data_IF_978627240796
#
_entry.id   IF_978627240796
#
_cell.length_a   1.000
_cell.length_b   1.000
_cell.length_c   1.000
_cell.angle_alpha   90.00
_cell.angle_beta   90.00
_cell.angle_gamma   90.00
#
_symmetry.space_group_name_H-M   'P 1'
#
loop_
_entity.id
_entity.type
_entity.pdbx_description
1 polymer ?
#
# COMPACT_ATOMS: atom_id res chain seq x y z
N UNK A 1 0.51 0.71 19.85
CA UNK A 1 0.27 -0.40 18.93
C UNK A 1 1.30 -0.02 17.60
N UNK A 2 2.09 -1.11 17.16
CA UNK A 2 2.73 -0.78 16.13
C UNK A 2 2.04 -1.05 14.70
N UNK A 3 2.45 -0.31 13.70
CA UNK A 3 1.60 -0.39 12.33
C UNK A 3 2.51 -1.47 11.51
N UNK A 4 1.34 -2.47 11.36
CA UNK A 4 1.26 -3.52 10.07
C UNK A 4 1.62 -3.25 8.91
N UNK A 5 3.48 -3.52 8.44
CA UNK A 5 3.50 -3.15 7.04
C UNK A 5 3.18 -4.77 5.77
N UNK A 6 2.56 -4.57 4.80
CA UNK A 6 3.03 -6.06 4.20
C UNK A 6 3.94 -5.67 3.22
N UNK A 7 4.94 -6.26 2.82
CA UNK A 7 6.00 -5.85 1.64
C UNK A 7 5.65 -6.93 0.47
N UNK A 8 5.77 -7.15 -0.38
CA UNK A 8 5.09 -8.28 -1.65
C UNK A 8 6.53 -7.79 -2.87
N UNK A 9 6.78 -8.28 -2.95
CA UNK A 9 7.88 -8.70 -4.22
C UNK A 9 8.65 -9.84 -4.31
N UNK A 10 8.86 -10.57 -5.31
CA UNK A 10 9.40 -11.73 -5.65
C UNK A 10 10.99 -12.18 -5.48
N UNK A 11 11.82 -10.62 -5.06
CA UNK A 11 12.87 -11.07 -4.93
C UNK A 11 13.58 -10.67 -3.57
N UNK A 12 14.11 -12.10 -2.52
CA UNK A 12 13.94 -12.25 -1.66
C UNK A 12 14.70 -11.17 -1.04
N UNK A 13 15.89 -10.60 -1.46
CA UNK A 13 16.86 -9.57 -1.21
C UNK A 13 16.25 -8.35 -1.40
N UNK A 14 15.34 -7.92 -1.62
CA UNK A 14 14.44 -6.38 -2.04
C UNK A 14 13.38 -6.63 -0.57
N UNK A 15 13.08 -7.85 -0.61
CA UNK A 15 11.98 -7.92 0.75
C UNK A 15 12.74 -7.96 1.95
N UNK A 16 13.93 -8.74 2.56
CA UNK A 16 14.54 -8.43 3.61
C UNK A 16 15.03 -6.73 3.91
N UNK A 17 15.77 -6.70 2.78
CA UNK A 17 16.02 -5.47 3.00
C UNK A 17 15.24 -4.09 3.64
N UNK A 18 13.80 -3.74 2.66
CA UNK A 18 12.58 -2.88 2.79
C UNK A 18 12.07 -3.65 4.66
N UNK A 19 12.26 -4.52 4.74
CA UNK A 19 11.55 -5.44 5.98
C UNK A 19 12.45 -4.15 7.23
N UNK A 20 13.99 -4.68 7.03
CA UNK A 20 15.02 -4.07 8.08
C UNK A 20 14.40 -2.82 8.36
N UNK A 21 14.75 -1.75 7.61
CA UNK A 21 14.60 -0.78 7.21
C UNK A 21 13.14 -0.11 8.31
N UNK A 22 12.39 -0.63 7.44
CA UNK A 22 10.56 -0.45 8.14
C UNK A 22 11.01 -0.93 9.91
N UNK A 23 11.64 -2.13 9.78
CA UNK A 23 11.47 -2.58 11.26
C UNK A 23 12.25 -1.48 11.85
N UNK A 24 13.44 -0.65 11.66
CA UNK A 24 14.31 0.05 11.91
C UNK A 24 13.33 1.42 12.89
N UNK A 25 12.32 1.89 11.63
CA UNK A 25 11.39 2.16 12.25
C UNK A 25 10.11 2.61 13.06
N UNK A 26 10.54 1.23 13.51
CA UNK A 26 8.97 0.47 14.74
C UNK A 26 7.86 0.10 13.84
N UNK A 27 7.80 -0.16 12.53
CA UNK A 27 6.65 -0.75 12.19
C UNK A 27 6.83 -2.17 12.61
N UNK A 28 5.87 -3.24 12.49
CA UNK A 28 5.99 -4.74 12.34
C UNK A 28 5.88 -5.19 11.08
N UNK A 29 6.51 -5.57 10.07
CA UNK A 29 6.31 -6.23 8.89
C UNK A 29 6.48 -7.73 9.02
N UNK A 30 5.50 -7.89 7.76
CA UNK A 30 5.04 -9.37 7.09
C UNK A 30 5.53 -9.08 5.84
N UNK A 31 6.00 -9.96 5.13
CA UNK A 31 6.69 -10.17 3.76
C UNK A 31 5.87 -11.31 3.02
N UNK A 32 5.62 -11.20 1.97
CA UNK A 32 5.49 -12.00 0.77
C UNK A 32 6.40 -12.32 -0.87
N UNK A 33 6.58 -13.29 -0.74
CA UNK A 33 7.24 -13.41 -1.92
C UNK A 33 6.27 -13.83 -3.68
N UNK A 34 5.14 -13.49 -3.35
CA UNK A 34 4.35 -13.61 -4.68
C UNK A 34 2.42 -13.00 -3.74
N UNK A 35 1.63 -12.65 -5.68
CA UNK A 35 0.51 -11.88 -5.02
C UNK A 35 -0.21 -13.35 -4.15
N UNK A 36 -0.41 -14.36 -4.46
CA UNK A 36 -0.98 -15.22 -3.83
C UNK A 36 -0.79 -15.40 -2.29
N UNK A 37 0.93 -15.34 -2.00
CA UNK A 37 1.29 -15.43 -0.46
C UNK A 37 0.57 -14.35 0.12
N UNK A 38 0.69 -12.90 -0.45
CA UNK A 38 0.14 -11.56 0.17
C UNK A 38 -1.22 -11.90 0.08
N UNK A 39 -2.38 -12.41 -0.26
CA UNK A 39 -3.64 -12.39 -0.22
C UNK A 39 -3.84 -13.53 1.01
N UNK A 40 -2.98 -14.62 1.22
CA UNK A 40 -3.12 -15.58 2.37
C UNK A 40 -2.59 -14.58 3.22
N UNK A 41 -1.89 -13.58 3.54
CA UNK A 41 -1.41 -13.27 4.47
C UNK A 41 -2.50 -11.56 4.95
N UNK A 42 -2.79 -11.00 3.85
CA UNK A 42 -4.13 -10.26 4.27
C UNK A 42 -5.50 -11.09 4.79
N UNK A 43 -5.71 -11.88 4.49
CA UNK A 43 -6.63 -13.10 5.01
C UNK A 43 -6.63 -13.45 6.67
N UNK A 44 -5.21 -13.93 6.64
CA UNK A 44 -4.91 -13.85 8.12
C UNK A 44 -5.02 -12.44 9.00
N UNK A 45 -5.32 -11.26 8.37
CA UNK A 45 -5.56 -10.34 9.25
C UNK A 45 -4.61 -9.21 8.15
N UNK A 46 -5.90 -7.76 7.78
CA UNK A 46 -4.86 -7.01 7.01
C UNK A 46 -4.44 -6.31 7.79
N UNK A 47 -3.36 -5.48 6.78
CA UNK A 47 -1.64 -4.55 7.52
C UNK A 47 -2.88 -3.66 7.22
N UNK A 48 -2.26 -2.59 7.64
CA UNK A 48 -2.34 -0.86 7.49
C UNK A 48 -2.12 -0.59 6.54
N UNK A 49 -0.89 -0.63 5.93
CA UNK A 49 -0.06 -0.55 4.26
C UNK A 49 0.23 -1.93 3.91
N UNK A 50 -0.14 -1.75 2.85
CA UNK A 50 0.60 -2.67 1.94
C UNK A 50 1.59 -2.34 0.49
N UNK A 51 2.94 -2.53 0.43
CA UNK A 51 3.75 -2.32 -0.11
C UNK A 51 4.02 -3.61 -1.28
N UNK A 52 3.57 -3.25 -3.12
CA UNK A 52 3.51 -3.99 -3.56
C UNK A 52 4.22 -3.79 -4.58
N UNK A 53 4.97 -5.21 -5.19
CA UNK A 53 6.16 -4.50 -6.38
C UNK A 53 4.23 -5.16 -7.69
N UNK A 54 4.45 -4.76 -8.93
CA UNK A 54 3.67 -4.37 -10.06
C UNK A 54 3.84 -6.21 -10.13
N UNK A 55 5.37 -6.02 -10.59
CA UNK A 55 5.72 -7.57 -11.36
C UNK A 55 6.31 -8.48 -9.79
N UNK A 56 5.27 -9.57 -10.32
CA UNK A 56 5.34 -10.50 -9.11
C UNK A 56 5.50 -11.99 -9.94
N UNK A 57 6.84 -12.55 -10.52
CA UNK A 57 6.79 -13.43 -11.51
C UNK A 57 5.66 -13.50 -12.14
N UNK A 58 4.75 -14.53 -11.93
CA UNK A 58 3.74 -15.10 -12.27
C UNK A 58 2.64 -14.45 -12.12
N UNK A 59 2.50 -13.40 -11.09
CA UNK A 59 1.61 -12.96 -10.94
C UNK A 59 1.47 -11.23 -11.16
N UNK A 60 0.68 -10.19 -11.45
CA UNK A 60 0.07 -9.34 -11.43
C UNK A 60 0.07 -8.87 -10.07
N UNK A 61 0.94 -7.16 -9.79
CA UNK A 61 0.60 -7.04 -8.19
C UNK A 61 -0.48 -5.88 -8.57
N UNK A 62 -1.35 -5.47 -9.76
CA UNK A 62 -2.52 -4.84 -9.97
C UNK A 62 -3.82 -6.19 -9.16
N UNK A 63 -3.60 -7.38 -9.92
CA UNK A 63 -5.09 -8.41 -8.52
C UNK A 63 -4.57 -8.50 -7.27
N UNK A 64 -3.43 -8.25 -6.77
CA UNK A 64 -3.31 -7.97 -5.19
C UNK A 64 -3.65 -6.52 -4.70
N UNK A 65 -3.75 -5.25 -5.18
CA UNK A 65 -4.03 -4.42 -5.21
C UNK A 65 -5.81 -4.33 -5.54
N UNK A 66 -5.97 -5.10 -6.08
CA UNK A 66 -7.90 -5.05 -6.41
C UNK A 66 -8.51 -5.64 -5.40
N UNK A 67 -7.63 -6.84 -4.81
CA UNK A 67 -7.96 -8.33 -3.48
C UNK A 67 -7.74 -7.19 -2.25
N UNK A 68 -6.89 -6.61 -1.98
CA UNK A 68 -6.75 -5.52 -1.34
C UNK A 68 -7.64 -4.44 -0.96
N UNK A 69 -7.77 -4.12 -1.69
CA UNK A 69 -9.52 -2.58 -2.06
C UNK A 69 -10.52 -3.33 -1.35
N UNK A 70 -10.63 -4.78 -2.21
CA UNK A 70 -12.07 -5.25 -2.22
C UNK A 70 -12.53 -5.70 -0.82
N UNK A 71 -11.12 -6.33 -0.08
CA UNK A 71 -11.69 -6.95 0.97
C UNK A 71 -11.10 -5.89 2.66
N UNK A 72 -10.20 -5.01 2.47
CA UNK A 72 -9.58 -4.11 3.27
C UNK A 72 -9.34 -2.99 2.76
N UNK A 73 -10.59 -1.82 2.14
CA UNK A 73 -10.65 -0.67 1.39
C UNK A 73 -9.71 -0.02 2.56
N UNK A 74 -9.54 0.37 4.13
CA UNK A 74 -8.84 0.85 4.71
C UNK A 74 -7.65 0.97 4.76
N UNK A 75 -6.64 -0.58 4.19
CA UNK A 75 -5.46 -0.68 4.00
C UNK A 75 -4.85 0.47 2.67
N UNK A 76 -3.78 1.31 3.28
CA UNK A 76 -2.64 2.18 2.20
C UNK A 76 -2.36 1.04 1.32
N UNK A 77 -2.24 1.85 -0.07
CA UNK A 77 -1.40 0.53 -0.61
C UNK A 77 -0.74 1.58 -1.31
N UNK A 78 0.86 0.90 -1.67
CA UNK A 78 2.19 1.49 -2.17
C UNK A 78 2.25 0.56 -3.36
N UNK A 79 2.16 1.09 -4.71
CA UNK A 79 2.50 0.10 -5.54
C UNK A 79 4.01 0.47 -6.02
N UNK A 80 5.10 -0.44 -6.24
CA UNK A 80 6.43 -0.35 -6.76
C UNK A 80 6.79 -1.02 -8.10
N UNK A 81 7.51 -0.37 -8.99
CA UNK A 81 8.00 -0.98 -9.66
C UNK A 81 9.15 -0.23 -10.46
N UNK A 82 10.18 -1.23 -11.49
CA UNK A 82 11.28 -1.03 -12.38
C UNK A 82 10.49 -0.63 -13.86
N UNK A 83 9.75 -0.97 -14.12
CA UNK A 83 9.19 -0.70 -15.40
C UNK A 83 7.93 0.02 -15.13
N UNK A 84 7.99 1.51 -15.12
CA UNK A 84 7.14 2.37 -15.00
C UNK A 84 6.08 2.89 -15.79
N UNK A 85 5.31 2.19 -16.94
CA UNK A 85 5.27 2.90 -18.12
C UNK A 85 3.50 3.33 -17.17
N UNK A 86 3.33 4.52 -17.70
CA UNK A 86 2.49 5.35 -17.77
C UNK A 86 0.90 4.72 -17.63
N UNK A 87 0.77 3.48 -18.70
CA UNK A 87 -0.63 2.74 -18.26
C UNK A 87 -0.76 2.35 -17.31
N UNK A 88 0.20 1.61 -16.71
CA UNK A 88 0.20 0.46 -14.97
C UNK A 88 -0.09 1.76 -14.13
N UNK A 89 0.98 2.87 -14.17
CA UNK A 89 0.44 3.52 -13.19
C UNK A 89 -0.75 4.34 -13.07
N UNK A 90 -1.39 4.60 -14.07
CA UNK A 90 -2.54 5.14 -14.11
C UNK A 90 -3.50 4.28 -13.97
N UNK A 91 -3.64 2.75 -13.99
CA UNK A 91 -4.15 1.88 -14.00
C UNK A 91 -4.23 1.51 -12.37
N UNK A 92 -2.92 0.94 -12.03
CA UNK A 92 -3.05 0.95 -10.24
C UNK A 92 -4.09 2.61 -9.47
N UNK A 93 -3.24 3.74 -10.05
CA UNK A 93 -3.83 4.60 -9.50
C UNK A 93 -5.68 4.74 -9.60
N UNK A 94 -6.40 4.05 -10.92
CA UNK A 94 -7.83 3.84 -10.76
C UNK A 94 -8.20 2.76 -10.10
N UNK A 95 -7.16 1.65 -9.63
CA UNK A 95 -7.75 0.41 -9.06
C UNK A 95 -7.68 0.92 -7.37
N UNK A 96 -7.06 2.16 -6.89
CA UNK A 96 -7.65 2.97 -5.34
C UNK A 96 -5.81 2.61 -4.96
N UNK A 97 -4.86 2.69 -5.79
CA UNK A 97 -3.43 2.58 -4.89
C UNK A 97 -3.32 4.01 -4.76
N UNK A 98 -2.88 4.29 -3.36
CA UNK A 98 -2.68 5.58 -2.43
C UNK A 98 -1.61 6.09 -3.03
N UNK A 99 -0.68 5.50 -3.06
CA UNK A 99 0.60 5.74 -3.98
C UNK A 99 1.54 4.87 -4.59
N UNK A 100 2.74 5.69 -5.62
CA UNK A 100 3.46 4.74 -6.45
C UNK A 100 4.83 4.96 -6.80
N UNK A 101 5.51 4.46 -6.20
CA UNK A 101 7.08 4.24 -6.26
C UNK A 101 7.84 3.87 -7.38
N UNK A 102 8.86 4.29 -8.56
CA UNK A 102 9.14 3.89 -9.33
C UNK A 102 10.92 3.25 -8.78
N UNK A 103 11.14 1.98 -9.25
CA UNK A 103 13.03 2.16 -8.97
C UNK A 103 13.41 2.58 -9.86
N UNK A 104 14.78 3.05 -9.75
CA UNK A 104 15.30 2.64 -8.43
C UNK A 104 15.05 3.50 -7.44
N UNK A 105 15.01 3.27 -6.08
CA UNK A 105 14.19 4.28 -4.66
C UNK A 105 15.40 3.97 -3.83
N UNK A 106 15.36 5.20 -2.86
CA UNK A 106 16.55 4.78 -1.44
C UNK A 106 15.34 4.30 -0.64
N UNK A 107 16.18 3.29 0.10
CA UNK A 107 15.27 2.73 1.44
C UNK A 107 15.11 3.94 2.07
N UNK A 108 15.40 5.05 2.38
CA UNK A 108 14.91 6.29 3.23
C UNK A 108 13.77 6.62 2.35
N UNK A 109 13.80 6.87 1.22
CA UNK A 109 12.60 7.61 0.24
C UNK A 109 11.39 6.41 0.81
N UNK A 110 11.59 5.01 0.68
CA UNK A 110 10.50 4.00 0.73
C UNK A 110 9.67 4.35 2.15
N UNK A 111 10.61 4.42 2.85
CA UNK A 111 10.42 4.75 4.14
C UNK A 111 9.38 5.97 5.05
N UNK A 112 9.83 6.92 4.08
CA UNK A 112 9.06 7.97 4.54
C UNK A 112 7.54 7.99 3.33
N UNK A 113 8.00 7.54 2.09
CA UNK A 113 6.74 7.27 1.46
C UNK A 113 5.44 6.40 2.40
N UNK A 114 5.64 5.55 3.08
CA UNK A 114 5.04 4.69 4.05
C UNK A 114 4.63 5.54 5.34
N UNK A 115 5.06 5.73 5.51
CA UNK A 115 5.05 6.50 7.01
C UNK A 115 3.89 8.32 6.53
N UNK A 116 4.38 8.70 5.46
CA UNK A 116 3.83 9.54 4.92
C UNK A 116 2.42 9.44 4.51
N UNK A 117 2.18 8.30 3.36
CA UNK A 117 0.64 8.05 2.81
C UNK A 117 -0.04 7.26 4.10
N UNK A 118 0.77 6.62 5.13
CA UNK A 118 -0.06 6.09 6.16
C UNK A 118 -0.56 7.56 6.86
N UNK A 119 0.20 8.17 7.20
CA UNK A 119 0.00 9.27 8.25
C UNK A 119 -1.47 10.30 7.67
N UNK A 120 -1.67 10.37 6.31
CA UNK A 120 -1.94 10.77 5.26
C UNK A 120 -3.91 10.40 5.20
N UNK A 121 -3.32 8.55 4.79
CA UNK A 121 -4.87 8.25 5.00
C UNK A 121 -5.91 8.10 6.55
N UNK A 122 -4.87 8.15 7.35
CA UNK A 122 -5.60 8.65 8.56
C UNK A 122 -6.30 9.63 9.63
N UNK A 123 -5.54 11.11 8.14
CA UNK A 123 -6.33 12.17 8.71
C UNK A 123 -7.43 12.56 7.57
N UNK A 124 -7.30 11.55 6.60
CA UNK A 124 -8.63 11.64 5.46
C UNK A 124 -9.52 10.77 6.15
N UNK A 125 -9.38 9.71 6.69
CA UNK A 125 -10.47 9.00 7.84
C UNK A 125 -11.26 10.30 8.89
N UNK A 126 -10.31 10.98 9.51
CA UNK A 126 -10.69 11.96 10.36
C UNK A 126 -11.65 12.90 10.05
N UNK A 127 -11.72 13.77 8.74
CA UNK A 127 -12.48 14.33 8.18
C UNK A 127 -13.56 13.53 7.66
N UNK A 128 -13.68 12.35 7.35
CA UNK A 128 -14.98 11.94 6.99
C UNK A 128 -15.86 11.82 7.90
N UNK A 129 -16.05 12.09 9.14
CA UNK A 129 -16.89 11.81 10.64
C UNK A 129 -16.94 13.27 10.97
N UNK A 130 -16.52 14.47 10.38
CA UNK A 130 -17.36 15.36 11.11
C UNK A 130 -18.21 16.56 9.75
N UNK A 131 -18.32 16.19 8.44
CA UNK A 131 -18.91 16.48 7.31
C UNK A 131 -20.19 15.65 6.91
N UNK A 132 -20.37 14.59 7.47
CA UNK A 132 -21.86 14.35 7.68
C UNK A 132 -23.23 14.83 8.56
N UNK A 133 -22.48 16.00 8.73
CA UNK A 133 -23.93 16.90 9.53
C UNK A 133 -23.77 17.96 9.30
N UNK A 134 -24.07 18.65 8.17
CA UNK A 134 -24.39 19.52 7.86
C UNK A 134 -24.10 19.94 6.34
N UNK A 135 -24.86 19.45 4.76
CA UNK A 135 -25.19 20.12 3.95
C UNK A 135 -26.57 20.63 4.07
N UNK A 136 -27.38 21.86 4.73
CA UNK A 136 -28.25 22.43 4.36
C UNK A 136 -28.35 22.67 2.44
N UNK A 137 -28.71 22.29 1.96
CA UNK A 137 -29.08 21.76 0.44
C UNK A 137 -30.42 22.99 0.65
N UNK A 138 -29.84 24.28 0.87
CA UNK A 138 -31.12 25.44 0.98
C UNK A 138 -30.80 26.57 -0.21
N UNK A 139 -30.84 26.28 -1.06
CA UNK A 139 -31.00 27.82 -2.55
C UNK A 139 -31.96 27.44 -3.56
N UNK A 140 -33.02 27.76 -3.27
CA UNK A 140 -34.00 28.30 -3.81
C UNK A 140 -34.91 27.66 -4.80
#
# INVERSE_FOLDING_TARGET
MSDQVLVVDDEEGVRTTLRRALEEEGFSVRTAGSGRSALRTVARGAPDVAVVDLKLGDSSGLDVLRDLKTRSPATVTIMISAYGDVQDVVQAMKLGADDYVQKPYDLDEMVRCVSQTLHASRIRESYTDEECRAVPVGLE
#
